data_IF_035131513662
#
_entry.id   IF_035131513662
#
_cell.length_a   1.000
_cell.length_b   1.000
_cell.length_c   1.000
_cell.angle_alpha   90.00
_cell.angle_beta   90.00
_cell.angle_gamma   90.00
#
_symmetry.space_group_name_H-M   'P 1'
#
loop_
_entity.id
_entity.type
_entity.pdbx_description
1 polymer ?
#
# COMPACT_ATOMS: atom_id res chain seq x y z
N UNK A 1 5.05 31.79 1.90
CA UNK A 1 4.56 30.14 2.74
C UNK A 1 4.76 29.13 2.06
N UNK A 2 4.87 28.13 2.65
CA UNK A 2 5.17 26.83 1.75
C UNK A 2 3.86 26.39 1.01
N UNK A 3 3.73 26.21 -0.19
CA UNK A 3 2.94 25.67 -1.24
C UNK A 3 3.11 24.53 -1.28
N UNK A 4 4.21 23.27 -0.60
CA UNK A 4 4.12 22.11 -0.99
C UNK A 4 3.51 21.26 0.27
N UNK A 5 2.26 21.65 0.39
CA UNK A 5 1.71 20.25 1.15
C UNK A 5 0.65 18.91 0.23
N UNK A 6 2.22 18.23 -0.47
CA UNK A 6 2.12 16.85 -0.88
C UNK A 6 0.33 16.59 -1.29
N UNK A 7 0.13 16.77 -2.87
CA UNK A 7 -0.66 15.77 -3.18
C UNK A 7 -0.12 14.47 -2.91
N UNK A 8 -1.13 14.32 -1.80
CA UNK A 8 -0.23 12.58 -1.10
C UNK A 8 -1.15 11.30 -1.59
N UNK A 9 -0.65 11.34 -2.60
CA UNK A 9 -1.00 9.97 -3.20
C UNK A 9 -1.12 8.47 -2.32
N UNK A 10 -2.38 7.87 -2.25
CA UNK A 10 -2.56 7.14 -0.97
C UNK A 10 -1.17 5.95 -0.97
N UNK A 11 -1.18 5.49 0.54
CA UNK A 11 -0.05 5.14 0.59
C UNK A 11 -0.40 3.80 0.35
N UNK A 12 0.59 2.79 -0.14
CA UNK A 12 0.22 1.40 -0.37
C UNK A 12 -1.15 1.09 -1.78
N UNK A 13 -1.23 2.27 -2.08
CA UNK A 13 -2.80 1.77 -2.88
C UNK A 13 -3.36 0.98 -3.68
N UNK A 14 -2.48 0.38 -4.20
CA UNK A 14 -2.78 -1.29 -4.83
C UNK A 14 -2.63 -1.67 -4.13
N UNK A 15 -2.00 -2.15 -3.09
CA UNK A 15 -2.34 -3.27 -2.21
C UNK A 15 -3.50 -3.13 -1.35
N UNK A 16 -3.92 -1.86 -1.26
CA UNK A 16 -5.48 -2.01 -0.22
C UNK A 16 -6.05 -2.28 -1.51
N UNK A 17 -6.30 -1.34 -2.84
CA UNK A 17 -7.18 -1.90 -4.12
C UNK A 17 -7.25 -3.43 -4.14
N UNK A 18 -6.17 -3.97 -4.32
CA UNK A 18 -6.17 -5.46 -3.99
C UNK A 18 -6.63 -6.09 -3.09
N UNK A 19 -6.64 -5.80 -1.61
CA UNK A 19 -7.24 -6.48 -0.75
C UNK A 19 -8.57 -6.48 -0.71
N UNK A 20 -9.13 -4.99 -1.14
CA UNK A 20 -10.57 -4.85 -0.73
C UNK A 20 -11.37 -5.77 -2.11
N UNK A 21 -10.80 -5.74 -3.53
CA UNK A 21 -11.14 -6.88 -4.50
C UNK A 21 -10.98 -8.06 -3.83
N UNK A 22 -10.16 -8.42 -3.06
CA UNK A 22 -9.85 -9.85 -2.53
C UNK A 22 -11.14 -10.25 -1.53
N UNK A 23 -11.48 -9.14 -0.67
CA UNK A 23 -12.62 -9.08 0.70
C UNK A 23 -13.89 -9.23 -0.04
N UNK A 24 -13.98 -8.48 -1.21
CA UNK A 24 -15.60 -8.68 -2.07
C UNK A 24 -15.63 -10.20 -2.83
N UNK A 25 -14.98 -10.41 -3.23
CA UNK A 25 -14.86 -11.67 -3.84
C UNK A 25 -14.72 -12.74 -3.25
N UNK A 26 -14.35 -12.87 -1.80
CA UNK A 26 -14.28 -14.23 -1.04
C UNK A 26 -15.81 -13.70 -0.48
N UNK A 27 -16.10 -12.47 -0.03
CA UNK A 27 -17.37 -13.02 0.73
C UNK A 27 -18.69 -12.82 -0.32
N UNK A 28 -19.15 -12.43 -1.22
CA UNK A 28 -19.91 -12.24 -2.38
C UNK A 28 -20.68 -10.66 -1.62
N UNK A 29 -19.96 -9.89 -1.56
CA UNK A 29 -19.99 -8.55 -1.59
C UNK A 29 -20.60 -7.96 -2.29
N UNK A 30 -22.12 -7.21 -2.60
CA UNK A 30 -22.49 -6.40 -3.54
C UNK A 30 -21.57 -5.42 -3.47
N UNK A 31 -21.36 -5.03 -5.17
CA UNK A 31 -20.76 -4.24 -5.58
C UNK A 31 -21.15 -3.21 -5.86
N UNK A 32 -21.01 -2.05 -5.48
CA UNK A 32 -21.81 -0.75 -5.45
C UNK A 32 -20.68 0.32 -5.16
N UNK A 33 -21.08 1.77 -5.43
CA UNK A 33 -19.49 2.68 -4.79
C UNK A 33 -19.79 3.05 -3.20
N UNK A 34 -20.94 2.70 -2.97
CA UNK A 34 -20.56 2.94 -1.53
C UNK A 34 -20.45 2.13 -0.10
N UNK A 35 -20.92 0.66 -0.84
CA UNK A 35 -20.30 -0.76 -0.09
C UNK A 35 -18.76 -0.55 -0.24
N UNK A 36 -17.94 -0.47 -1.53
CA UNK A 36 -17.03 -0.32 -1.54
C UNK A 36 -15.87 0.76 -0.76
N UNK A 37 -16.62 1.86 -1.00
CA UNK A 37 -16.11 3.10 -0.49
C UNK A 37 -16.10 2.63 1.66
N UNK A 38 -17.27 2.05 1.64
CA UNK A 38 -17.32 1.98 3.48
C UNK A 38 -16.32 0.89 3.80
N UNK A 39 -15.91 -0.07 2.81
CA UNK A 39 -15.47 -1.12 3.06
C UNK A 39 -13.82 -0.90 3.30
N UNK A 40 -13.29 0.02 2.28
CA UNK A 40 -12.31 0.76 2.24
C UNK A 40 -11.81 1.50 3.25
N UNK A 41 -12.67 2.52 3.63
CA UNK A 41 -12.88 3.47 4.72
C UNK A 41 -12.84 2.61 6.03
N UNK A 42 -13.48 1.53 6.47
CA UNK A 42 -13.16 0.36 7.65
C UNK A 42 -12.22 0.28 7.83
N UNK A 43 -11.06 -0.19 6.53
CA UNK A 43 -9.42 -0.53 6.74
C UNK A 43 -8.63 0.38 7.04
N UNK A 44 -9.36 1.54 6.12
CA UNK A 44 -7.62 2.68 6.03
C UNK A 44 -8.29 4.19 6.36
N UNK A 45 -9.09 4.16 7.32
CA UNK A 45 -9.62 5.49 7.56
C UNK A 45 -9.37 6.87 7.68
N UNK A 46 -7.83 6.69 7.05
CA UNK A 46 -7.09 7.90 7.07
C UNK A 46 -7.05 8.41 5.89
N UNK A 47 -7.29 7.45 4.55
CA UNK A 47 -8.10 7.89 3.64
C UNK A 47 -9.09 8.74 3.58
N UNK A 48 -9.93 8.72 4.37
CA UNK A 48 -11.49 9.71 4.34
C UNK A 48 -10.91 10.78 3.82
N UNK A 49 -10.15 11.75 4.43
CA UNK A 49 -9.99 13.19 3.89
C UNK A 49 -9.33 13.32 2.52
N UNK A 50 -8.55 12.36 2.02
CA UNK A 50 -8.14 12.52 0.79
C UNK A 50 -9.56 12.39 -0.42
N UNK A 51 -10.00 11.07 -0.16
CA UNK A 51 -11.43 11.45 -0.73
C UNK A 51 -12.29 12.36 -0.85
N UNK A 52 -12.22 12.70 0.16
CA UNK A 52 -13.43 14.22 0.59
C UNK A 52 -12.78 15.43 -0.03
N UNK A 53 -11.12 15.31 -0.07
CA UNK A 53 -10.75 16.67 -1.12
C UNK A 53 -10.79 16.26 -2.59
N UNK A 54 -10.53 14.88 -3.17
CA UNK A 54 -10.31 14.30 -4.33
C UNK A 54 -11.57 13.53 -4.68
N UNK A 55 -12.75 14.06 -4.90
CA UNK A 55 -14.13 12.88 -4.89
C UNK A 55 -13.73 12.11 -6.53
N UNK A 56 -13.10 12.64 -7.30
CA UNK A 56 -12.85 12.27 -8.64
C UNK A 56 -11.78 10.62 -8.51
N UNK A 57 -10.38 10.73 -7.61
CA UNK A 57 -9.93 9.76 -7.35
C UNK A 57 -10.12 8.45 -6.96
N UNK A 58 -11.72 8.79 -6.08
CA UNK A 58 -12.17 7.70 -5.53
C UNK A 58 -13.21 7.25 -6.91
N UNK A 59 -13.86 7.77 -7.80
CA UNK A 59 -14.36 7.21 -9.26
C UNK A 59 -13.23 6.22 -9.96
N UNK A 60 -11.97 6.41 -9.97
CA UNK A 60 -10.85 5.76 -10.44
C UNK A 60 -10.83 4.77 -9.92
N UNK A 61 -10.37 4.57 -8.41
CA UNK A 61 -10.20 3.37 -7.48
C UNK A 61 -11.34 2.55 -7.77
N UNK A 62 -12.91 2.78 -7.68
CA UNK A 62 -13.93 2.02 -7.45
C UNK A 62 -13.77 1.28 -8.98
N UNK A 63 -13.69 2.22 -10.09
CA UNK A 63 -13.73 1.69 -11.58
C UNK A 63 -12.90 0.44 -11.87
N UNK A 64 -11.36 0.84 -10.99
CA UNK A 64 -10.47 -0.67 -11.64
C UNK A 64 -11.02 -1.72 -10.35
N UNK A 65 -11.31 -1.77 -9.21
CA UNK A 65 -11.86 -2.87 -8.57
C UNK A 65 -13.13 -3.41 -9.12
N UNK A 66 -13.85 -2.94 -9.61
CA UNK A 66 -15.22 -3.57 -10.32
C UNK A 66 -14.59 -3.93 -11.38
N UNK A 67 -13.94 -3.49 -12.47
CA UNK A 67 -13.61 -4.16 -13.57
C UNK A 67 -12.54 -5.38 -13.28
N UNK A 68 -11.92 -5.51 -12.32
CA UNK A 68 -11.25 -6.39 -11.75
C UNK A 68 -11.80 -7.84 -11.06
N UNK A 69 -12.94 -7.76 -10.60
CA UNK A 69 -14.24 -8.48 -9.87
C UNK A 69 -14.60 -8.99 -11.08
N UNK A 70 -14.98 -8.65 -12.20
CA UNK A 70 -15.75 -8.63 -13.71
C UNK A 70 -15.32 -10.46 -14.18
N UNK A 71 -14.04 -9.72 -13.85
CA UNK A 71 -12.77 -11.16 -14.40
C UNK A 71 -11.96 -12.15 -13.95
N UNK A 72 -11.44 -12.04 -12.53
CA UNK A 72 -11.14 -12.86 -11.49
C UNK A 72 -11.92 -13.16 -10.46
N UNK A 73 -11.44 -14.70 -9.79
CA UNK A 73 -11.99 -14.39 -8.73
C UNK A 73 -10.79 -14.44 -7.48
N UNK A 74 -10.97 -15.35 -6.51
CA UNK A 74 -10.24 -14.76 -5.25
C UNK A 74 -9.26 -15.64 -5.28
N UNK A 75 -8.85 -16.37 -6.31
CA UNK A 75 -7.57 -17.03 -5.92
C UNK A 75 -6.35 -16.25 -6.94
N UNK A 76 -6.92 -15.67 -7.99
CA UNK A 76 -6.00 -14.59 -8.72
C UNK A 76 -6.01 -13.80 -7.83
N UNK A 77 -6.65 -13.12 -6.94
CA UNK A 77 -6.65 -11.94 -6.34
C UNK A 77 -5.61 -12.46 -4.96
N UNK A 78 -5.31 -13.57 -4.36
CA UNK A 78 -4.06 -14.02 -3.40
C UNK A 78 -2.58 -13.96 -4.28
N UNK A 79 -2.75 -14.36 -5.63
CA UNK A 79 -1.79 -14.33 -6.32
C UNK A 79 -1.28 -12.60 -6.75
N UNK A 80 -2.09 -12.06 -7.44
CA UNK A 80 -2.23 -10.61 -7.63
C UNK A 80 -1.21 -9.86 -6.04
N UNK A 81 -2.22 -9.86 -5.15
CA UNK A 81 -1.70 -9.67 -3.45
C UNK A 81 -0.44 -10.09 -3.26
N UNK A 82 -0.21 -11.34 -3.86
CA UNK A 82 1.62 -11.70 -2.86
C UNK A 82 2.75 -11.18 -4.33
N UNK A 83 2.50 -11.33 -5.55
CA UNK A 83 3.02 -10.44 -6.67
C UNK A 83 3.55 -8.62 -5.91
N UNK A 84 2.47 -8.29 -5.67
CA UNK A 84 2.45 -6.81 -5.48
C UNK A 84 2.90 -6.55 -3.66
N UNK A 85 2.84 -7.42 -3.08
CA UNK A 85 3.85 -7.31 -1.93
C UNK A 85 5.48 -7.88 -2.24
N UNK A 86 5.92 -8.89 -2.93
CA UNK A 86 6.89 -9.23 -3.92
C UNK A 86 7.73 -7.94 -4.20
N UNK A 87 7.03 -7.26 -5.22
CA UNK A 87 7.39 -5.93 -5.98
C UNK A 87 7.80 -5.08 -4.79
N UNK A 88 6.87 -5.09 -4.07
CA UNK A 88 6.88 -3.55 -2.59
C UNK A 88 8.04 -3.94 -2.43
N UNK A 89 8.57 -4.85 -1.86
CA UNK A 89 9.78 -5.81 -0.95
C UNK A 89 10.96 -4.77 -1.85
N UNK A 90 11.14 -5.23 -3.59
CA UNK A 90 12.16 -5.48 -4.76
C UNK A 90 12.60 -3.77 -4.37
N UNK A 91 11.37 -3.01 -4.65
CA UNK A 91 11.55 -1.17 -4.57
C UNK A 91 11.84 -0.75 -3.11
N UNK A 92 11.70 -1.82 -2.39
CA UNK A 92 12.41 -1.23 -0.87
C UNK A 92 13.52 -1.27 -0.79
N UNK A 93 14.07 -2.67 -1.08
CA UNK A 93 15.55 -2.99 -1.27
C UNK A 93 16.16 -1.84 -2.09
N UNK A 94 15.77 -2.02 -3.25
CA UNK A 94 16.40 -0.67 -4.18
C UNK A 94 16.65 0.55 -3.58
N UNK A 95 15.47 1.16 -3.24
CA UNK A 95 15.09 2.72 -2.13
C UNK A 95 16.67 2.27 -0.95
N UNK A 96 16.75 1.28 -0.19
CA UNK A 96 17.35 1.31 0.51
C UNK A 96 19.23 1.62 0.25
N UNK A 97 19.58 0.12 -0.50
CA UNK A 97 21.01 0.01 -1.35
C UNK A 97 21.10 1.77 -2.07
N UNK A 98 20.24 2.47 -2.64
CA UNK A 98 20.89 3.83 -2.47
C UNK A 98 20.73 4.88 -1.52
N UNK A 99 19.89 4.28 -0.30
CA UNK A 99 20.47 5.36 1.01
C UNK A 99 21.52 4.80 2.13
N UNK A 100 21.60 3.44 2.10
CA UNK A 100 22.64 3.25 2.75
C UNK A 100 24.16 2.29 2.22
N UNK A 101 23.72 2.16 0.87
CA UNK A 101 24.95 1.26 -0.02
C UNK A 101 24.14 -0.01 0.54
N UNK A 102 24.93 -1.53 0.21
CA UNK A 102 24.62 -2.54 0.32
C UNK A 102 24.42 -3.26 1.51
N UNK A 103 24.92 -2.64 2.50
CA UNK A 103 24.34 -2.75 3.82
C UNK A 103 23.64 -2.79 4.70
N UNK A 104 22.45 -2.50 3.86
CA UNK A 104 21.20 -2.50 4.08
C UNK A 104 19.89 -3.21 3.53
N UNK A 105 19.52 -4.22 3.63
CA UNK A 105 18.10 -4.66 2.98
C UNK A 105 16.57 -4.88 4.19
N UNK A 106 15.57 -5.27 3.32
CA UNK A 106 14.15 -5.55 3.29
C UNK A 106 13.80 -6.59 3.09
N UNK A 107 13.18 -7.76 4.31
CA UNK A 107 12.76 -8.54 3.80
C UNK A 107 11.44 -8.35 4.62
N UNK A 108 10.45 -8.98 3.46
CA UNK A 108 9.30 -9.39 3.35
C UNK A 108 8.73 -10.52 5.19
N UNK A 109 7.62 -9.64 5.92
CA UNK A 109 7.28 -10.26 7.15
C UNK A 109 5.85 -11.46 6.36
N UNK A 110 6.11 -12.78 7.20
CA UNK A 110 4.54 -13.68 6.99
C UNK A 110 3.58 -13.08 7.24
N UNK A 111 2.58 -12.40 6.34
CA UNK A 111 1.08 -12.22 6.13
C UNK A 111 0.05 -12.70 5.94
N UNK A 112 -0.81 -12.98 6.93
CA UNK A 112 -1.55 -13.92 6.09
C UNK A 112 -2.76 -12.59 5.49
N UNK A 113 -3.12 -12.97 4.40
CA UNK A 113 -4.19 -12.26 3.57
C UNK A 113 -5.79 -11.94 4.52
N UNK A 114 -6.30 -11.08 5.50
CA UNK A 114 -7.17 -11.11 6.42
C UNK A 114 -7.00 -9.84 6.74
N UNK A 115 -8.31 -9.37 6.81
CA UNK A 115 -8.89 -8.37 7.36
C UNK A 115 -8.14 -6.83 6.85
N UNK A 116 -7.95 -6.52 5.53
CA UNK A 116 -7.00 -5.37 5.38
C UNK A 116 -6.02 -5.37 5.28
N UNK A 117 -5.27 -6.22 6.19
CA UNK A 117 -3.76 -5.95 6.61
C UNK A 117 -2.96 -6.07 5.48
N UNK A 118 -2.64 -4.45 5.74
CA UNK A 118 -1.10 -4.21 4.26
C UNK A 118 0.08 -5.23 4.91
N UNK A 119 0.65 -5.30 4.01
CA UNK A 119 2.45 -6.10 4.45
C UNK A 119 3.04 -5.60 5.10
N UNK A 120 3.60 -5.92 5.72
CA UNK A 120 4.81 -5.47 6.99
C UNK A 120 6.29 -6.38 6.67
N UNK A 121 7.24 -4.97 6.74
CA UNK A 121 8.09 -5.34 5.97
C UNK A 121 9.48 -5.15 7.29
N UNK A 122 9.97 -5.47 7.54
CA UNK A 122 11.43 -5.40 8.22
C UNK A 122 13.01 -4.84 7.12
N UNK A 123 13.06 -3.68 7.25
CA UNK A 123 14.53 -2.99 7.27
C UNK A 123 15.41 -3.33 8.37
N UNK A 124 16.66 -3.83 7.66
CA UNK A 124 17.77 -4.38 8.39
C UNK A 124 19.09 -3.28 7.70
N UNK A 125 19.74 -2.81 8.96
CA UNK A 125 20.96 -1.99 8.55
C UNK A 125 22.18 -2.18 9.85
N UNK A 126 23.09 -3.01 9.61
CA UNK A 126 23.09 -3.66 10.76
C UNK A 126 23.21 -3.92 12.30
N UNK A 127 23.33 -3.61 13.13
CA UNK A 127 22.17 -3.76 13.69
C UNK A 127 20.95 -3.01 14.29
N UNK A 128 20.98 -1.99 13.36
CA UNK A 128 19.74 -1.70 13.33
C UNK A 128 18.49 -1.94 12.77
N UNK A 129 16.98 -2.07 13.26
CA UNK A 129 16.09 -2.25 12.74
C UNK A 129 14.94 -1.67 12.69
N UNK A 130 14.02 -1.51 11.59
CA UNK A 130 12.75 -1.05 11.70
C UNK A 130 11.81 -1.76 10.84
N UNK A 131 10.21 -1.49 11.85
CA UNK A 131 9.45 -2.25 11.19
C UNK A 131 8.72 -1.60 10.43
N UNK A 132 7.67 -1.63 9.21
CA UNK A 132 6.28 -1.13 8.98
C UNK A 132 6.43 -1.65 7.63
N UNK A 133 4.65 -0.65 6.82
CA UNK A 133 4.50 -1.32 5.92
C UNK A 133 5.13 -0.66 4.76
N UNK A 134 4.63 -0.74 3.20
CA UNK A 134 5.72 -0.35 2.45
C UNK A 134 5.28 1.22 2.39
N UNK A 135 4.33 1.94 2.63
CA UNK A 135 4.45 3.34 2.59
C UNK A 135 5.13 4.52 4.00
N UNK A 136 5.38 3.77 4.72
CA UNK A 136 5.99 3.99 5.85
C UNK A 136 7.53 3.89 6.08
N UNK A 137 7.50 3.11 5.43
CA UNK A 137 9.33 2.33 5.09
C UNK A 137 9.81 3.57 3.84
N UNK A 138 9.10 3.70 2.99
CA UNK A 138 9.52 4.80 2.09
C UNK A 138 9.59 6.32 2.94
N UNK A 139 8.50 6.36 3.16
CA UNK A 139 8.28 8.08 4.15
C UNK A 139 10.10 8.30 4.74
N UNK A 140 10.36 7.16 5.43
CA UNK A 140 11.70 6.73 6.30
C UNK A 140 12.86 6.82 5.82
N UNK A 141 12.76 5.85 4.25
CA UNK A 141 13.76 6.37 3.51
C UNK A 141 14.01 7.24 2.99
N UNK A 142 13.43 8.34 2.66
CA UNK A 142 13.48 9.81 1.86
C UNK A 142 13.59 10.52 2.95
N UNK A 143 13.15 10.52 4.63
CA UNK A 143 13.45 10.92 5.68
C UNK A 143 15.35 11.40 6.07
N UNK A 144 16.19 9.97 5.65
CA UNK A 144 17.34 9.48 6.13
C UNK A 144 18.04 10.43 4.69
N UNK A 145 17.89 10.71 3.60
CA UNK A 145 18.38 11.33 2.19
C UNK A 145 18.36 12.97 2.69
N UNK A 146 17.77 13.36 3.13
CA UNK A 146 17.24 14.56 3.94
C UNK A 146 18.78 15.26 4.55
N UNK A 147 19.05 14.21 5.45
CA UNK A 147 20.12 14.15 6.14
C UNK A 147 21.52 14.52 6.12
N UNK A 148 22.07 14.23 4.86
CA UNK A 148 23.02 14.25 3.85
C UNK A 148 23.98 15.14 3.40
N UNK A 149 22.89 16.44 2.95
CA UNK A 149 22.84 17.44 2.56
C UNK A 149 23.54 19.05 3.48
N UNK A 150 23.82 18.72 4.60
CA UNK A 150 24.36 19.75 5.55
C UNK A 150 25.86 19.32 5.49
#
# INVERSE_FOLDING_TARGET
MNNQKVESMISCGKEKKLLVAYEIAKNDITITSDNVKKLWLKWYPEDEEYFDKLPYKWNGIYNWISKKLEKHDTEIFVKYIDNQRMRQKCELNKKCKYTFGNNAHVILLKNKIKNGKLANYLLINGASKRYGNYGSLVAYLKSQKVKETV
#
